data_IF_669839507694
#
_entry.id   IF_669839507694
#
_cell.length_a   1.000
_cell.length_b   1.000
_cell.length_c   1.000
_cell.angle_alpha   90.00
_cell.angle_beta   90.00
_cell.angle_gamma   90.00
#
_symmetry.space_group_name_H-M   'P 1'
#
loop_
_entity.id
_entity.type
_entity.pdbx_description
1 polymer ?
#
# COMPACT_ATOMS: atom_id res chain seq x y z
N UNK A 1 8.48 -31.47 4.61
CA UNK A 1 7.22 -29.96 4.11
C UNK A 1 7.28 -28.70 5.02
N UNK A 2 7.60 -28.95 6.14
CA UNK A 2 8.13 -27.48 7.32
C UNK A 2 8.86 -27.12 6.44
N UNK A 3 10.39 -27.22 6.70
CA UNK A 3 11.47 -26.96 5.87
C UNK A 3 11.80 -26.30 4.93
N UNK A 4 11.40 -27.00 3.87
CA UNK A 4 11.09 -26.04 2.57
C UNK A 4 10.25 -25.16 2.53
N UNK A 5 8.66 -24.85 3.26
CA UNK A 5 8.33 -24.10 3.21
C UNK A 5 8.75 -22.94 4.13
N UNK A 6 9.88 -22.86 4.93
CA UNK A 6 10.24 -21.88 5.96
C UNK A 6 11.58 -21.32 5.12
N UNK A 7 12.05 -22.23 4.18
CA UNK A 7 13.22 -22.01 3.40
C UNK A 7 12.81 -21.13 2.41
N UNK A 8 11.63 -21.16 1.63
CA UNK A 8 11.30 -20.68 0.41
C UNK A 8 10.57 -19.13 0.88
N UNK A 9 9.75 -19.17 1.97
CA UNK A 9 9.73 -17.55 2.78
C UNK A 9 10.91 -16.70 2.98
N UNK A 10 12.23 -17.36 3.21
CA UNK A 10 13.27 -16.54 3.51
C UNK A 10 13.87 -16.02 2.12
N UNK A 11 13.36 -16.94 0.96
CA UNK A 11 13.93 -16.28 -0.02
C UNK A 11 12.86 -16.33 -1.12
N UNK A 12 11.81 -15.82 -0.61
CA UNK A 12 10.65 -15.36 -2.06
C UNK A 12 11.22 -14.03 -2.06
N UNK A 13 11.72 -13.17 -1.75
CA UNK A 13 12.08 -12.19 -2.37
C UNK A 13 13.07 -11.99 -3.59
N UNK A 14 14.15 -13.25 -3.52
CA UNK A 14 15.10 -13.42 -4.54
C UNK A 14 14.03 -14.29 -5.71
N UNK A 15 13.53 -15.04 -5.68
CA UNK A 15 12.00 -15.56 -6.21
C UNK A 15 11.34 -14.75 -6.97
N UNK A 16 10.91 -13.25 -6.67
CA UNK A 16 9.82 -12.58 -7.17
C UNK A 16 11.18 -11.99 -8.20
N UNK A 17 12.16 -11.76 -7.84
CA UNK A 17 13.34 -10.89 -8.79
C UNK A 17 13.40 -11.67 -9.87
N UNK A 18 14.07 -13.48 -9.66
CA UNK A 18 14.22 -14.14 -10.65
C UNK A 18 13.07 -14.25 -11.65
N UNK A 19 11.60 -14.28 -10.88
CA UNK A 19 10.24 -14.31 -11.74
C UNK A 19 10.21 -13.35 -12.95
N UNK A 20 10.87 -11.85 -12.08
CA UNK A 20 10.35 -10.51 -13.07
C UNK A 20 12.01 -10.69 -14.09
N UNK A 21 12.95 -11.06 -14.01
CA UNK A 21 14.02 -11.30 -15.05
C UNK A 21 13.49 -12.72 -15.72
N UNK A 22 12.75 -13.70 -15.90
CA UNK A 22 12.04 -14.64 -16.55
C UNK A 22 11.30 -14.11 -17.27
N UNK A 23 10.13 -13.51 -16.99
CA UNK A 23 9.10 -12.46 -17.32
C UNK A 23 9.93 -12.38 -18.86
N UNK A 24 10.47 -10.88 -18.01
CA UNK A 24 11.08 -10.09 -19.38
C UNK A 24 11.84 -10.55 -20.29
N UNK A 25 13.04 -11.84 -19.92
CA UNK A 25 13.35 -12.49 -21.45
C UNK A 25 12.23 -13.15 -21.65
N UNK A 26 11.20 -13.97 -21.28
CA UNK A 26 10.29 -14.60 -21.83
C UNK A 26 9.50 -13.67 -22.91
N UNK A 27 9.06 -12.07 -22.00
CA UNK A 27 8.20 -11.76 -23.13
C UNK A 27 9.18 -11.18 -24.54
N UNK A 28 10.27 -10.35 -24.37
CA UNK A 28 10.99 -10.43 -25.09
C UNK A 28 11.42 -11.12 -26.55
N UNK A 29 11.67 -12.52 -26.00
CA UNK A 29 12.20 -13.52 -26.72
C UNK A 29 11.35 -14.66 -27.32
N UNK A 30 10.06 -15.26 -26.51
CA UNK A 30 9.11 -15.96 -27.06
C UNK A 30 7.60 -15.79 -27.03
N UNK A 31 7.52 -14.68 -26.18
CA UNK A 31 6.02 -14.22 -26.41
C UNK A 31 5.57 -14.37 -27.62
N UNK A 32 6.46 -13.16 -28.48
CA UNK A 32 6.35 -12.94 -29.67
C UNK A 32 6.21 -13.92 -31.12
N UNK A 33 6.76 -15.30 -31.01
CA UNK A 33 7.18 -16.48 -31.18
C UNK A 33 5.90 -17.66 -31.09
N UNK A 34 5.53 -17.14 -29.93
CA UNK A 34 4.86 -18.78 -29.47
C UNK A 34 3.43 -18.10 -28.87
N UNK A 35 2.39 -17.63 -29.69
CA UNK A 35 0.88 -17.43 -29.43
C UNK A 35 0.79 -17.73 -27.94
N UNK A 36 0.60 -19.48 -27.67
CA UNK A 36 0.16 -20.39 -26.02
C UNK A 36 0.90 -19.62 -24.67
N UNK A 37 1.94 -18.97 -25.06
CA UNK A 37 2.72 -18.53 -24.09
C UNK A 37 2.30 -17.08 -23.31
N UNK A 38 1.47 -16.44 -24.52
CA UNK A 38 1.53 -15.61 -24.21
C UNK A 38 -0.31 -15.47 -23.30
N UNK A 39 -0.96 -16.52 -23.94
CA UNK A 39 -2.46 -16.73 -23.61
C UNK A 39 -2.11 -17.32 -22.56
N UNK A 40 -1.42 -18.24 -21.87
CA UNK A 40 -1.07 -19.22 -20.54
C UNK A 40 -0.80 -18.10 -19.66
N UNK A 41 0.07 -17.14 -20.25
CA UNK A 41 0.67 -16.16 -18.93
C UNK A 41 -0.35 -15.43 -18.68
N UNK A 42 -1.15 -14.37 -19.56
CA UNK A 42 -2.29 -14.12 -19.72
C UNK A 42 -3.64 -14.18 -18.38
N UNK A 43 -3.71 -15.70 -19.08
CA UNK A 43 -4.76 -16.12 -18.13
C UNK A 43 -4.45 -16.05 -16.33
N UNK A 44 -2.83 -16.87 -15.99
CA UNK A 44 -2.25 -16.81 -14.68
C UNK A 44 -2.13 -15.62 -14.15
N UNK A 45 -1.69 -14.42 -15.21
CA UNK A 45 -1.58 -13.33 -14.56
C UNK A 45 -2.77 -12.53 -14.01
N UNK A 46 -3.99 -12.78 -15.16
CA UNK A 46 -5.36 -12.05 -14.66
C UNK A 46 -5.76 -12.56 -13.83
N UNK A 47 -5.58 -14.21 -13.49
CA UNK A 47 -5.95 -14.71 -12.21
C UNK A 47 -5.31 -14.22 -11.05
N UNK A 48 -4.05 -14.00 -10.60
CA UNK A 48 -3.45 -14.00 -10.01
C UNK A 48 -4.30 -12.21 -9.42
N UNK A 49 -3.76 -11.07 -10.52
CA UNK A 49 -4.04 -10.26 -10.07
C UNK A 49 -5.63 -9.82 -9.82
N UNK A 50 -6.60 -10.55 -10.11
CA UNK A 50 -8.37 -10.99 -9.73
C UNK A 50 -8.02 -11.28 -8.18
N UNK A 51 -7.14 -12.29 -8.14
CA UNK A 51 -7.24 -12.93 -6.52
C UNK A 51 -6.40 -11.65 -5.56
N UNK A 52 -5.70 -11.02 -5.94
CA UNK A 52 -4.98 -9.81 -4.80
C UNK A 52 -6.71 -8.77 -4.63
N UNK A 53 -6.87 -8.11 -5.95
CA UNK A 53 -7.82 -7.32 -5.89
C UNK A 53 -8.89 -7.37 -5.29
N UNK A 54 -9.45 -8.66 -5.33
CA UNK A 54 -10.59 -9.31 -4.45
C UNK A 54 -10.66 -8.93 -3.20
N UNK A 55 -9.70 -8.62 -2.58
CA UNK A 55 -9.22 -8.33 -0.92
C UNK A 55 -9.35 -6.90 -1.12
N UNK A 56 -9.00 -6.14 -1.66
CA UNK A 56 -8.55 -4.60 -1.44
C UNK A 56 -9.87 -3.82 -0.56
N UNK A 57 -10.93 -4.24 -1.41
CA UNK A 57 -11.93 -3.13 -0.69
C UNK A 57 -12.26 -3.93 0.86
N UNK A 58 -12.70 -5.72 0.70
CA UNK A 58 -13.12 -5.67 2.46
C UNK A 58 -11.93 -5.12 3.23
N UNK A 59 -10.76 -5.95 2.65
CA UNK A 59 -9.66 -4.88 3.81
C UNK A 59 -9.18 -3.73 3.99
N UNK A 60 -9.81 -2.79 2.87
CA UNK A 60 -9.79 -1.21 3.29
C UNK A 60 -10.65 -0.78 4.12
N UNK A 61 -11.91 -1.44 3.89
CA UNK A 61 -13.04 -0.94 4.67
C UNK A 61 -12.51 -1.58 6.25
N UNK A 62 -12.64 -2.39 6.28
CA UNK A 62 -12.05 -3.08 7.37
C UNK A 62 -11.32 -2.62 8.40
N UNK A 63 -10.06 -2.13 7.36
CA UNK A 63 -9.07 -1.79 8.29
C UNK A 63 -9.15 0.00 8.76
N UNK A 64 -9.80 0.61 8.12
CA UNK A 64 -10.40 1.98 8.33
C UNK A 64 -11.06 1.89 9.50
N UNK A 65 -12.31 1.26 9.60
CA UNK A 65 -12.71 0.71 10.71
C UNK A 65 -12.18 0.89 11.80
N UNK A 66 -11.95 -0.91 11.94
CA UNK A 66 -10.46 -0.78 13.09
C UNK A 66 -9.73 0.77 13.40
N UNK A 67 -8.97 0.93 12.71
CA UNK A 67 -8.53 2.52 12.66
C UNK A 67 -9.11 3.24 13.99
N UNK A 68 -10.31 3.98 13.23
CA UNK A 68 -11.20 4.91 13.85
C UNK A 68 -11.21 4.71 15.05
N UNK A 69 -11.82 3.38 15.55
CA UNK A 69 -12.50 2.62 16.87
C UNK A 69 -11.19 3.05 17.78
N UNK A 70 -9.75 2.67 16.79
CA UNK A 70 -8.79 2.52 18.24
C UNK A 70 -8.60 4.10 18.15
N UNK A 71 -9.24 4.99 17.61
CA UNK A 71 -8.52 6.50 18.06
C UNK A 71 -9.56 6.73 19.06
N UNK A 72 -10.92 6.35 19.22
CA UNK A 72 -12.22 6.92 19.68
C UNK A 72 -12.01 6.27 22.03
N UNK A 73 -10.88 4.97 21.46
CA UNK A 73 -10.83 4.49 22.74
C UNK A 73 -9.15 5.42 23.48
N UNK A 74 -8.49 6.62 22.48
CA UNK A 74 -7.82 7.66 22.80
C UNK A 74 -8.46 8.95 23.52
N UNK A 75 -9.26 8.90 23.97
CA UNK A 75 -9.95 10.30 24.64
C UNK A 75 -9.01 10.66 25.98
N UNK A 76 -8.47 9.67 26.61
CA UNK A 76 -7.76 10.60 27.91
C UNK A 76 -6.34 10.84 27.48
N UNK A 77 -5.64 10.82 25.86
CA UNK A 77 -4.90 11.43 25.78
C UNK A 77 -4.47 12.62 24.82
N UNK A 78 -5.95 13.29 25.06
CA UNK A 78 -6.14 14.05 23.65
C UNK A 78 -5.07 15.15 22.97
N UNK A 79 -4.03 15.83 23.73
CA UNK A 79 -3.11 16.73 23.24
C UNK A 79 -2.26 15.67 22.18
N UNK A 80 -1.56 14.61 22.63
CA UNK A 80 -0.60 13.64 22.32
C UNK A 80 -1.30 13.44 20.69
N UNK A 81 -2.52 12.84 20.85
CA UNK A 81 -3.11 12.09 19.61
C UNK A 81 -3.48 12.87 19.06
N UNK A 82 -3.99 14.08 18.97
CA UNK A 82 -4.21 15.22 18.34
C UNK A 82 -3.06 16.13 17.64
N UNK A 83 -2.09 15.96 18.47
CA UNK A 83 -0.63 16.25 17.79
C UNK A 83 -0.16 15.55 17.07
N UNK A 84 -0.15 14.23 17.16
CA UNK A 84 -0.19 13.03 16.25
C UNK A 84 -0.88 13.40 14.85
N UNK A 85 -2.25 13.21 14.82
CA UNK A 85 -3.38 13.65 13.54
C UNK A 85 -2.69 14.66 12.94
N UNK A 86 -2.21 15.85 13.84
CA UNK A 86 -1.88 17.00 12.65
C UNK A 86 -0.21 16.64 11.93
N UNK A 87 0.31 15.99 12.51
CA UNK A 87 1.57 15.67 11.73
C UNK A 87 1.58 14.72 10.72
N UNK A 88 0.59 13.47 11.22
CA UNK A 88 -0.04 12.62 10.16
C UNK A 88 -0.84 13.59 8.73
N UNK A 89 -1.21 14.53 8.20
CA UNK A 89 -2.35 15.11 8.11
C UNK A 89 -0.95 15.68 6.97
N UNK A 90 0.12 16.74 7.99
CA UNK A 90 0.81 17.89 7.01
C UNK A 90 2.11 16.70 6.24
N UNK A 91 2.64 15.68 6.57
CA UNK A 91 3.38 14.99 6.32
C UNK A 91 2.77 14.08 5.16
N UNK A 92 0.97 13.56 5.20
CA UNK A 92 0.59 13.03 3.85
C UNK A 92 0.55 14.27 2.96
N UNK A 93 0.20 15.11 3.48
CA UNK A 93 0.10 16.37 2.56
C UNK A 93 1.62 16.94 1.83
N UNK A 94 2.42 17.13 2.91
CA UNK A 94 3.94 17.43 1.75
C UNK A 94 4.03 15.85 0.83
N UNK A 95 3.63 14.82 1.24
CA UNK A 95 4.42 13.59 0.39
C UNK A 95 3.17 13.75 -0.63
N UNK A 96 2.07 14.30 -0.87
CA UNK A 96 1.01 14.00 -1.65
C UNK A 96 1.63 15.09 -2.65
N UNK A 97 1.88 15.94 -2.63
CA UNK A 97 2.46 17.30 -2.87
C UNK A 97 3.87 16.80 -3.93
N UNK A 98 5.00 16.62 -3.02
CA UNK A 98 6.36 15.54 -3.58
C UNK A 98 5.86 14.66 -4.45
N UNK A 99 4.63 14.24 -4.40
CA UNK A 99 4.10 13.09 -5.39
C UNK A 99 3.99 13.64 -6.85
N UNK A 100 3.34 14.90 -6.47
CA UNK A 100 2.40 15.64 -8.05
C UNK A 100 3.61 16.26 -8.39
N UNK A 101 4.88 16.88 -8.13
CA UNK A 101 5.70 18.12 -8.51
C UNK A 101 6.99 16.91 -8.67
N UNK A 102 7.39 16.06 -7.89
CA UNK A 102 8.54 15.11 -8.77
C UNK A 102 8.49 14.35 -9.90
N UNK A 103 7.22 14.02 -10.23
CA UNK A 103 7.27 13.78 -11.85
C UNK A 103 7.35 14.79 -12.69
N UNK A 104 6.32 15.96 -12.57
CA UNK A 104 6.01 16.94 -13.28
C UNK A 104 7.57 17.18 -13.53
N UNK A 105 8.66 17.86 -12.84
CA UNK A 105 9.71 18.16 -12.97
C UNK A 105 10.87 17.11 -13.79
N UNK A 106 11.13 16.30 -13.51
CA UNK A 106 11.65 15.54 -14.45
C UNK A 106 11.01 14.53 -15.78
N UNK A 107 9.57 14.98 -16.33
CA UNK A 107 8.98 14.88 -17.38
C UNK A 107 8.63 13.55 -17.32
N UNK A 108 8.65 12.84 -16.40
CA UNK A 108 8.46 11.10 -16.04
C UNK A 108 6.82 10.74 -17.62
N UNK A 109 7.22 9.90 -18.18
CA UNK A 109 6.34 9.37 -19.33
C UNK A 109 6.70 9.78 -20.27
N UNK A 110 7.29 11.52 -20.93
CA UNK A 110 7.89 11.57 -21.69
C UNK A 110 8.92 10.64 -22.71
N UNK A 111 7.40 10.34 -23.94
CA UNK A 111 7.60 9.59 -25.23
C UNK A 111 7.58 7.88 -24.70
N UNK A 112 6.81 7.74 -23.73
CA UNK A 112 6.04 6.36 -23.64
C UNK A 112 4.67 6.39 -24.14
N UNK A 113 4.79 5.89 -25.72
CA UNK A 113 3.47 5.54 -25.97
C UNK A 113 2.91 4.29 -25.99
N UNK A 114 1.97 4.34 -24.90
CA UNK A 114 1.04 3.46 -24.82
C UNK A 114 0.40 3.44 -25.68
N UNK A 115 0.57 2.15 -26.89
CA UNK A 115 -0.35 1.52 -27.28
C UNK A 115 -1.77 1.25 -26.12
N UNK A 116 -2.20 2.24 -25.80
CA UNK A 116 -3.68 1.87 -24.95
C UNK A 116 -4.10 1.18 -26.00
N UNK A 117 -4.59 0.05 -26.04
CA UNK A 117 -5.85 -0.91 -26.22
C UNK A 117 -6.50 -0.05 -26.60
N UNK A 118 -7.58 0.14 -27.33
CA UNK A 118 -8.86 1.22 -27.72
C UNK A 118 -9.77 0.28 -26.42
N UNK A 119 -9.54 0.33 -25.33
CA UNK A 119 -10.37 0.33 -24.48
C UNK A 119 -11.00 1.61 -24.44
N UNK A 120 -12.77 1.67 -25.21
CA UNK A 120 -13.12 3.20 -25.08
C UNK A 120 -12.88 3.73 -23.59
N UNK A 121 -11.84 4.62 -23.05
CA UNK A 121 -11.53 5.70 -22.24
C UNK A 121 -13.10 6.32 -22.96
N UNK A 122 -14.36 6.19 -22.74
CA UNK A 122 -15.06 7.61 -22.77
C UNK A 122 -14.21 8.23 -21.41
N UNK A 123 -14.05 9.62 -21.89
CA UNK A 123 -13.47 10.60 -21.22
C UNK A 123 -14.24 10.52 -20.48
N UNK A 124 -14.37 10.00 -19.01
CA UNK A 124 -15.55 10.53 -17.89
C UNK A 124 -15.12 12.27 -17.86
N UNK A 125 -15.67 12.61 -18.76
CA UNK A 125 -15.75 14.36 -18.56
C UNK A 125 -15.89 14.49 -16.79
N UNK A 126 -14.69 15.32 -16.52
CA UNK A 126 -14.31 15.58 -15.48
C UNK A 126 -14.89 15.77 -14.16
N UNK A 127 -15.68 14.91 -13.90
CA UNK A 127 -17.03 14.62 -12.90
C UNK A 127 -16.34 16.11 -12.40
N UNK A 128 -17.84 17.22 -12.08
CA UNK A 128 -18.07 18.61 -11.36
C UNK A 128 -17.36 17.97 -9.79
N UNK A 129 -15.88 18.89 -9.22
CA UNK A 129 -16.20 18.32 -7.63
C UNK A 129 -17.28 18.37 -7.02
N UNK A 130 -18.41 19.06 -7.62
CA UNK A 130 -19.73 19.19 -6.86
C UNK A 130 -20.42 17.56 -7.56
N UNK A 131 -20.20 17.02 -8.25
CA UNK A 131 -20.59 15.81 -8.64
C UNK A 131 -19.41 14.45 -7.87
N UNK A 132 -18.75 14.69 -7.86
CA UNK A 132 -17.67 14.22 -6.54
C UNK A 132 -18.27 14.46 -5.42
N UNK A 133 -18.49 15.34 -4.80
CA UNK A 133 -19.10 15.56 -3.61
C UNK A 133 -20.39 15.01 -3.40
N UNK A 134 -21.43 15.18 -4.09
CA UNK A 134 -22.54 14.61 -4.27
C UNK A 134 -22.62 12.99 -4.42
N UNK A 135 -21.94 12.47 -5.02
CA UNK A 135 -21.83 10.97 -4.66
C UNK A 135 -20.63 10.09 -4.11
N UNK A 136 -20.66 11.38 -2.52
CA UNK A 136 -19.28 11.00 -2.14
C UNK A 136 -20.07 9.68 -0.91
N UNK A 137 -21.06 9.90 -0.49
CA UNK A 137 -22.10 8.97 0.12
C UNK A 137 -23.13 8.35 -0.56
N UNK A 138 -22.56 6.86 -0.89
CA UNK A 138 -23.31 5.67 -1.24
C UNK A 138 -24.53 5.76 -0.85
N UNK A 139 -25.45 6.12 -1.64
CA UNK A 139 -27.37 5.79 -1.82
C UNK A 139 -26.78 3.90 -1.48
N UNK A 140 -26.39 3.20 -2.07
CA UNK A 140 -26.10 1.81 -1.30
C UNK A 140 -24.78 1.30 -1.36
N UNK A 141 -24.15 0.95 0.47
CA UNK A 141 -23.25 0.45 0.41
C UNK A 141 -22.32 -0.82 -0.33
N UNK A 142 -23.67 -1.74 -1.03
CA UNK A 142 -22.97 -2.75 -1.34
C UNK A 142 -22.61 -3.05 -2.68
N UNK A 143 -23.70 -1.80 -3.23
CA UNK A 143 -22.92 -1.46 -5.00
C UNK A 143 -21.79 -0.24 -4.69
N UNK A 144 -21.48 0.13 -4.11
CA UNK A 144 -20.05 1.01 -3.59
C UNK A 144 -18.16 -0.62 -3.53
N UNK A 145 -19.47 -1.06 -3.05
CA UNK A 145 -18.17 -2.26 -3.48
C UNK A 145 -18.16 -3.02 -4.80
N UNK A 146 -19.35 -3.69 -4.94
CA UNK A 146 -19.64 -4.33 -6.04
C UNK A 146 -19.06 -3.38 -7.56
N UNK A 147 -19.11 -2.22 -7.63
CA UNK A 147 -18.69 -1.11 -8.62
C UNK A 147 -17.15 -0.78 -8.49
N UNK A 148 -16.61 -1.30 -7.24
CA UNK A 148 -15.05 -0.45 -7.36
C UNK A 148 -14.99 0.51 -6.56
N UNK A 149 -15.97 1.54 -6.40
CA UNK A 149 -16.11 2.63 -6.27
C UNK A 149 -15.48 2.85 -4.22
N UNK A 150 -13.87 3.17 -4.23
CA UNK A 150 -13.15 2.67 -3.42
C UNK A 150 -13.18 4.21 -2.52
N UNK A 151 -13.72 5.58 -3.24
CA UNK A 151 -14.44 6.47 -2.19
C UNK A 151 -15.42 6.25 -1.39
N UNK A 152 -16.30 5.75 -2.15
CA UNK A 152 -17.62 5.73 -1.45
C UNK A 152 -17.74 4.36 -0.02
N UNK A 153 -16.81 3.44 -0.30
CA UNK A 153 -16.43 2.58 0.47
C UNK A 153 -15.20 2.92 1.76
N UNK A 154 -14.39 4.06 1.43
CA UNK A 154 -14.13 5.01 2.46
C UNK A 154 -15.05 5.85 3.21
N UNK A 155 -15.98 6.25 2.57
CA UNK A 155 -16.95 7.38 3.65
C UNK A 155 -17.75 6.29 4.47
N UNK A 156 -17.77 4.95 3.75
CA UNK A 156 -19.11 4.42 4.42
C UNK A 156 -18.29 3.74 5.26
N UNK A 157 -16.96 3.45 5.61
CA UNK A 157 -16.30 2.75 6.69
C UNK A 157 -15.69 3.86 7.96
N UNK A 158 -15.68 5.34 7.65
CA UNK A 158 -15.87 6.31 8.09
C UNK A 158 -17.10 6.66 8.89
N UNK A 159 -18.46 6.59 8.44
CA UNK A 159 -19.50 6.76 9.25
C UNK A 159 -19.37 5.07 9.97
N UNK A 160 -19.34 3.97 9.63
CA UNK A 160 -19.57 3.14 10.31
C UNK A 160 -18.78 3.01 11.58
N UNK A 161 -17.05 3.04 11.34
CA UNK A 161 -16.39 3.71 12.77
C UNK A 161 -16.83 4.39 13.59
N UNK A 162 -16.96 5.95 13.35
CA UNK A 162 -17.79 7.00 14.41
C UNK A 162 -18.77 6.62 14.85
N UNK A 163 -19.90 6.09 14.17
CA UNK A 163 -20.83 5.22 14.89
C UNK A 163 -20.29 4.27 15.91
N UNK A 164 -19.73 3.34 15.64
CA UNK A 164 -19.22 2.20 16.39
C UNK A 164 -18.49 3.18 17.63
N UNK A 165 -17.65 4.39 17.24
CA UNK A 165 -17.02 5.07 18.79
C UNK A 165 -18.95 5.71 19.69
N UNK A 166 -19.75 5.85 18.89
CA UNK A 166 -20.97 6.25 19.74
C UNK A 166 -21.51 5.51 20.06
N UNK A 167 -22.03 4.22 19.51
CA UNK A 167 -22.76 2.87 20.24
C UNK A 167 -22.02 2.28 21.45
N UNK A 168 -20.44 2.65 21.44
CA UNK A 168 -19.73 2.39 22.87
C UNK A 168 -19.96 0.89 22.55
N UNK A 169 -19.84 0.10 24.56
CA UNK A 169 -19.75 -1.61 24.42
C UNK A 169 -20.05 -2.20 23.53
N UNK A 170 -21.86 -1.49 23.74
CA UNK A 170 -22.95 -2.35 22.53
C UNK A 170 -22.49 -2.56 20.83
N UNK A 171 -21.39 -1.97 20.50
CA UNK A 171 -20.73 -1.71 19.18
C UNK A 171 -19.89 -2.97 19.42
N UNK A 172 -19.29 -3.85 20.50
CA UNK A 172 -17.85 -4.27 20.63
C UNK A 172 -17.74 -5.96 19.86
N UNK A 173 -18.81 -6.23 20.01
CA UNK A 173 -19.45 -7.41 18.87
C UNK A 173 -19.04 -7.49 17.77
N UNK A 174 -19.54 -6.28 16.86
CA UNK A 174 -19.44 -5.59 15.66
C UNK A 174 -18.23 -5.52 14.98
N UNK A 175 -17.65 -4.59 15.90
CA UNK A 175 -15.93 -4.37 15.86
C UNK A 175 -14.86 -5.71 15.71
N UNK A 176 -15.23 -6.72 16.82
CA UNK A 176 -14.86 -7.73 16.95
C UNK A 176 -14.86 -8.28 15.71
N UNK A 177 -15.90 -8.71 15.23
CA UNK A 177 -16.59 -9.30 13.95
C UNK A 177 -15.44 -8.72 12.81
N UNK A 178 -15.26 -7.31 12.66
CA UNK A 178 -15.01 -6.63 11.17
C UNK A 178 -13.23 -7.04 11.67
N UNK A 179 -12.67 -7.35 13.01
CA UNK A 179 -11.00 -7.42 13.02
C UNK A 179 -11.08 -8.86 12.70
N UNK A 180 -11.85 -9.22 13.04
CA UNK A 180 -11.81 -11.30 12.59
C UNK A 180 -11.56 -11.16 11.10
N UNK A 181 -12.39 -10.55 10.13
CA UNK A 181 -12.74 -10.47 8.73
C UNK A 181 -11.14 -9.61 8.54
N UNK A 182 -10.91 -8.49 9.26
CA UNK A 182 -9.32 -8.37 8.41
C UNK A 182 -8.08 -9.34 8.87
N UNK A 183 -8.05 -9.95 9.62
CA UNK A 183 -7.28 -10.79 10.26
C UNK A 183 -7.56 -12.13 8.83
N UNK A 184 -8.74 -12.30 8.24
CA UNK A 184 -9.16 -13.54 7.30
C UNK A 184 -8.33 -12.97 6.21
N UNK A 185 -8.30 -11.52 5.79
CA UNK A 185 -8.33 -10.90 4.68
C UNK A 185 -7.21 -10.59 4.08
N UNK A 186 -6.15 -10.78 5.78
CA UNK A 186 -4.31 -10.58 5.57
C UNK A 186 -4.00 -11.64 5.60
N UNK A 187 -4.65 -12.98 5.77
CA UNK A 187 -4.21 -14.40 5.85
C UNK A 187 -4.83 -14.65 4.45
N UNK A 188 -5.48 -14.36 3.58
CA UNK A 188 -5.66 -14.67 2.29
C UNK A 188 -4.53 -14.50 1.71
N UNK A 189 -4.19 -12.51 1.77
CA UNK A 189 -3.26 -12.07 0.82
C UNK A 189 -2.03 -12.62 0.96
N UNK A 190 -1.42 -12.87 2.58
CA UNK A 190 -0.25 -14.01 2.66
C UNK A 190 -0.30 -15.29 1.94
N UNK A 191 -1.07 -15.77 2.01
CA UNK A 191 -1.02 -16.89 0.80
C UNK A 191 -1.43 -17.03 -0.42
N UNK A 192 -1.55 -15.94 -1.09
CA UNK A 192 -1.74 -15.05 -2.12
C UNK A 192 0.05 -14.63 -2.54
N UNK A 193 0.11 -14.10 -1.79
CA UNK A 193 1.48 -13.04 -2.33
C UNK A 193 3.04 -14.45 -2.15
N UNK A 194 2.20 -15.69 -1.64
CA UNK A 194 3.30 -16.75 -1.47
C UNK A 194 3.30 -17.34 -3.40
N UNK A 195 2.43 -17.07 -4.42
CA UNK A 195 2.27 -17.28 -5.34
C UNK A 195 2.82 -15.80 -6.54
N UNK A 196 3.54 -14.97 -5.47
CA UNK A 196 3.72 -13.62 -6.65
C UNK A 196 4.81 -13.68 -7.24
N UNK A 197 6.07 -15.10 -7.34
CA UNK A 197 6.41 -15.11 -8.27
C UNK A 197 6.39 -15.82 -9.65
N UNK A 198 5.57 -16.25 -9.41
CA UNK A 198 4.77 -16.97 -10.82
C UNK A 198 3.64 -15.77 -11.41
N UNK A 199 3.25 -15.15 -10.31
CA UNK A 199 2.05 -13.76 -10.55
C UNK A 199 2.72 -12.73 -11.20
N UNK A 200 4.33 -12.20 -10.87
CA UNK A 200 4.83 -11.08 -11.82
C UNK A 200 5.25 -12.12 -12.67
N UNK A 201 6.28 -12.99 -12.84
CA UNK A 201 6.25 -13.75 -14.03
C UNK A 201 5.14 -13.25 -15.48
N UNK A 202 3.81 -14.08 -14.98
CA UNK A 202 2.74 -14.08 -15.65
C UNK A 202 2.46 -12.72 -15.95
N UNK A 203 2.37 -11.78 -14.99
CA UNK A 203 2.10 -10.32 -15.46
C UNK A 203 3.10 -9.71 -16.07
N UNK A 204 4.19 -9.88 -16.22
CA UNK A 204 5.37 -8.90 -16.57
C UNK A 204 5.16 -9.37 -18.71
N UNK A 205 5.45 -11.14 -18.59
CA UNK A 205 5.69 -11.19 -20.20
C UNK A 205 4.66 -10.91 -21.39
N UNK A 206 3.13 -10.49 -21.22
CA UNK A 206 2.28 -9.77 -21.81
C UNK A 206 2.63 -7.91 -22.00
N UNK A 207 2.84 -7.42 -20.89
CA UNK A 207 3.28 -6.48 -20.98
C UNK A 207 4.91 -5.79 -21.73
N UNK A 208 5.56 -6.69 -21.39
CA UNK A 208 6.86 -6.72 -22.26
C UNK A 208 7.27 -6.96 -23.62
N UNK A 209 5.82 -7.85 -23.94
CA UNK A 209 5.71 -8.26 -25.47
C UNK A 209 5.01 -6.83 -26.00
N UNK A 210 3.62 -6.61 -25.42
CA UNK A 210 2.99 -5.64 -26.07
C UNK A 210 3.73 -3.92 -26.27
N UNK A 211 4.77 -3.90 -25.34
CA UNK A 211 5.54 -2.92 -25.26
C UNK A 211 6.70 -2.74 -25.65
N UNK A 212 7.59 -3.23 -25.74
CA UNK A 212 9.05 -4.13 -26.10
C UNK A 212 9.81 -3.20 -24.67
N UNK A 213 10.90 -3.23 -24.98
CA UNK A 213 12.03 -2.80 -24.28
C UNK A 213 11.99 -1.21 -23.50
N UNK A 214 11.08 -0.61 -24.49
CA UNK A 214 11.58 1.08 -24.18
C UNK A 214 10.33 1.52 -22.70
N UNK A 215 9.52 0.26 -22.47
CA UNK A 215 8.43 0.60 -21.72
C UNK A 215 9.09 0.14 -20.19
N UNK A 216 10.29 -1.11 -20.71
CA UNK A 216 10.98 -1.75 -19.15
C UNK A 216 12.08 -0.83 -19.19
N UNK A 217 12.45 0.23 -19.92
CA UNK A 217 13.42 1.24 -19.39
C UNK A 217 13.15 2.54 -18.53
N UNK A 218 11.48 2.52 -19.17
CA UNK A 218 10.56 3.62 -18.71
C UNK A 218 10.22 3.20 -17.01
N UNK A 219 9.66 2.13 -16.90
CA UNK A 219 9.20 1.42 -15.47
C UNK A 219 10.42 1.27 -14.60
N UNK A 220 11.55 0.80 -15.34
CA UNK A 220 12.71 0.79 -14.31
C UNK A 220 13.48 2.66 -14.03
N UNK A 221 13.25 3.25 -14.90
CA UNK A 221 13.80 4.53 -14.53
C UNK A 221 12.80 5.00 -13.83
N UNK A 222 11.17 4.73 -13.52
CA UNK A 222 10.12 5.48 -12.43
C UNK A 222 10.22 5.07 -11.26
N UNK A 223 11.00 3.35 -11.06
CA UNK A 223 11.20 2.54 -10.06
C UNK A 223 11.99 3.85 -9.37
N UNK A 224 13.54 3.43 -9.84
CA UNK A 224 14.42 4.33 -9.29
C UNK A 224 14.51 6.06 -9.16
N UNK A 225 14.06 6.40 -9.38
CA UNK A 225 13.11 7.65 -9.41
C UNK A 225 12.03 7.58 -8.10
N UNK A 226 11.60 6.84 -8.06
CA UNK A 226 10.25 6.96 -6.53
C UNK A 226 11.10 6.48 -5.53
N UNK A 227 12.23 5.81 -5.63
CA UNK A 227 12.71 5.00 -4.51
C UNK A 227 13.78 6.18 -4.10
N UNK A 228 14.30 7.29 -4.59
CA UNK A 228 15.15 8.29 -4.45
C UNK A 228 14.03 9.10 -3.82
N UNK A 229 12.84 9.61 -4.02
CA UNK A 229 11.87 10.05 -3.69
C UNK A 229 11.43 9.73 -1.96
N UNK A 230 11.32 8.68 -2.02
CA UNK A 230 11.16 8.27 -1.04
C UNK A 230 11.99 8.23 0.12
N UNK A 231 13.67 7.72 -0.15
CA UNK A 231 14.74 8.34 0.79
C UNK A 231 15.03 9.44 0.82
N UNK A 232 14.90 10.09 0.09
CA UNK A 232 14.38 12.07 0.30
C UNK A 232 13.45 12.13 1.59
N UNK A 233 12.49 11.88 0.58
CA UNK A 233 11.76 12.39 1.57
C UNK A 233 11.59 12.17 3.25
N UNK A 234 11.69 10.59 3.40
CA UNK A 234 12.37 10.26 5.19
C UNK A 234 13.25 11.18 5.30
N UNK A 235 14.93 11.09 4.62
CA UNK A 235 15.67 11.79 5.40
C UNK A 235 15.23 13.25 5.43
N UNK A 236 14.51 13.83 4.13
CA UNK A 236 14.31 15.64 4.40
C UNK A 236 13.30 15.63 5.59
N UNK A 237 12.03 15.30 5.33
CA UNK A 237 10.98 15.57 6.25
C UNK A 237 11.02 15.05 7.48
N UNK A 238 11.19 13.34 7.93
CA UNK A 238 11.48 13.06 8.78
C UNK A 238 12.42 13.55 10.16
N UNK A 239 13.92 13.53 9.25
CA UNK A 239 15.19 13.71 9.50
C UNK A 239 14.90 15.55 9.75
N UNK A 240 14.53 16.10 9.49
CA UNK A 240 14.73 17.84 9.35
C UNK A 240 13.30 17.56 11.04
N UNK A 241 11.95 16.91 10.77
CA UNK A 241 11.03 16.93 11.88
C UNK A 241 11.64 16.59 13.11
N UNK A 242 12.30 15.30 13.26
CA UNK A 242 12.94 14.85 14.73
C UNK A 242 14.41 16.03 14.77
N UNK A 243 15.28 16.66 14.14
CA UNK A 243 16.05 17.81 14.58
C UNK A 243 15.12 18.87 15.05
N UNK A 244 14.25 19.61 14.30
CA UNK A 244 13.55 20.62 14.74
C UNK A 244 12.20 21.25 15.98
N UNK A 245 11.41 19.54 15.56
CA UNK A 245 10.35 18.88 16.41
C UNK A 245 11.10 18.44 17.32
N UNK A 246 11.84 17.60 17.52
CA UNK A 246 12.40 16.44 18.45
C UNK A 246 13.62 17.48 19.41
N UNK A 247 14.07 18.13 18.82
CA UNK A 247 15.18 18.44 19.08
C UNK A 247 16.38 16.99 18.97
N UNK A 248 16.15 16.45 18.40
CA UNK A 248 17.24 15.26 18.93
C UNK A 248 17.90 15.11 17.10
N UNK A 249 19.30 13.99 17.41
CA UNK A 249 19.65 13.84 16.16
C UNK A 249 19.30 12.66 15.49
N UNK A 250 18.86 13.54 13.72
CA UNK A 250 18.37 12.77 12.71
C UNK A 250 19.18 11.08 12.51
N UNK A 251 20.32 11.14 12.61
CA UNK A 251 21.41 9.90 12.55
C UNK A 251 20.55 9.08 13.50
N UNK A 252 20.88 9.78 14.40
CA UNK A 252 20.48 8.24 16.02
C UNK A 252 18.95 8.08 15.91
N UNK A 253 18.39 8.75 15.47
CA UNK A 253 16.48 8.36 14.86
C UNK A 253 16.50 7.32 14.05
N UNK A 254 17.40 7.72 12.73
CA UNK A 254 17.74 6.86 11.54
C UNK A 254 18.25 5.27 11.82
N UNK A 255 19.56 5.24 12.92
CA UNK A 255 19.82 4.41 13.33
C UNK A 255 19.15 3.57 14.42
N UNK A 256 18.27 3.96 15.21
CA UNK A 256 17.12 3.66 15.64
C UNK A 256 15.78 2.50 15.37
N UNK A 257 15.44 3.11 14.60
CA UNK A 257 14.57 2.85 13.67
C UNK A 257 14.82 1.50 12.40
N UNK A 258 16.28 1.55 12.26
CA UNK A 258 16.63 0.53 11.27
C UNK A 258 15.97 -0.65 11.37
N UNK A 259 16.14 -1.63 12.50
CA UNK A 259 15.96 -2.97 12.52
C UNK A 259 14.43 -2.77 12.15
N UNK A 260 13.47 -2.05 12.42
CA UNK A 260 12.11 -1.72 12.46
C UNK A 260 11.92 -1.72 10.92
N UNK A 261 12.63 -0.48 10.36
CA UNK A 261 12.56 -0.65 9.09
C UNK A 261 12.88 -1.71 8.32
N UNK A 262 13.84 -2.28 8.03
CA UNK A 262 14.27 -4.00 7.68
C UNK A 262 13.59 -4.89 8.26
N UNK A 263 12.72 -4.96 9.21
CA UNK A 263 11.58 -5.92 9.21
C UNK A 263 10.65 -5.67 8.59
N UNK A 264 10.16 -4.51 8.03
CA UNK A 264 8.67 -3.80 7.58
C UNK A 264 9.28 -4.23 6.16
N UNK A 265 10.40 -3.76 5.50
CA UNK A 265 10.65 -4.18 4.17
C UNK A 265 10.84 -6.09 4.14
N UNK A 266 11.24 -6.53 4.76
CA UNK A 266 11.55 -7.85 4.76
C UNK A 266 10.05 -8.70 4.73
N UNK A 267 9.32 -8.09 5.92
CA UNK A 267 7.87 -8.86 5.81
C UNK A 267 6.50 -8.08 5.23
N UNK A 268 6.72 -7.01 4.62
CA UNK A 268 6.34 -6.15 3.74
C UNK A 268 4.95 -5.49 4.00
N UNK A 269 5.32 -5.60 5.66
CA UNK A 269 3.57 -5.39 6.43
C UNK A 269 4.48 -4.09 7.56
N UNK A 270 3.46 -2.69 7.54
CA UNK A 270 4.25 -2.05 8.73
C UNK A 270 3.22 -2.78 10.20
N UNK A 271 2.53 -3.08 9.93
CA UNK A 271 1.14 -3.76 11.21
C UNK A 271 2.48 -4.83 11.96
N UNK A 272 2.74 -5.90 11.47
CA UNK A 272 3.44 -6.76 11.81
C UNK A 272 4.83 -5.88 12.50
N UNK A 273 5.32 -4.48 12.23
CA UNK A 273 6.32 -3.84 12.43
C UNK A 273 6.07 -3.21 13.66
N UNK A 274 4.98 -3.05 13.90
CA UNK A 274 4.74 -1.88 15.20
C UNK A 274 4.96 -2.35 16.89
N UNK A 275 4.95 -3.49 16.92
CA UNK A 275 6.02 -3.83 18.14
C UNK A 275 6.92 -3.90 18.14
N UNK A 276 7.99 -4.12 17.16
CA UNK A 276 9.37 -3.88 16.99
C UNK A 276 9.58 -2.17 16.84
N UNK A 277 8.77 -1.73 16.31
CA UNK A 277 8.87 0.13 16.08
C UNK A 277 8.85 0.71 17.55
N UNK A 278 7.60 0.35 18.23
CA UNK A 278 7.70 0.70 19.44
C UNK A 278 8.98 0.17 20.19
N UNK A 279 9.48 -0.99 20.39
CA UNK A 279 10.81 -1.28 20.98
C UNK A 279 11.80 -0.38 21.08
N UNK A 280 12.04 -0.03 19.48
CA UNK A 280 12.82 0.49 19.03
C UNK A 280 13.13 2.48 19.42
N UNK A 281 12.11 2.55 19.85
CA UNK A 281 11.50 4.16 19.89
C UNK A 281 11.54 4.23 21.65
N UNK A 282 11.05 2.99 22.26
CA UNK A 282 11.13 2.85 24.07
C UNK A 282 12.53 2.63 24.05
N UNK A 283 13.47 1.88 23.60
CA UNK A 283 14.82 1.75 24.45
C UNK A 283 16.43 2.74 23.60
N UNK A 284 15.88 3.02 22.46
CA UNK A 284 17.10 3.59 21.74
C UNK A 284 16.80 4.98 21.48
N UNK A 285 15.67 5.44 21.64
CA UNK A 285 15.35 6.90 21.96
C UNK A 285 14.40 7.07 23.23
N UNK A 286 14.39 6.75 24.32
CA UNK A 286 13.71 6.80 25.56
C UNK A 286 12.25 7.31 25.56
N UNK A 287 11.83 7.50 24.69
CA UNK A 287 10.22 7.57 24.33
C UNK A 287 9.51 7.01 24.98
N UNK A 288 8.43 7.29 26.05
CA UNK A 288 7.86 6.75 27.09
C UNK A 288 6.80 5.69 26.59
N UNK A 289 6.51 4.67 26.76
CA UNK A 289 5.08 3.97 26.53
C UNK A 289 4.08 4.23 26.50
N UNK A 290 3.50 5.32 27.18
CA UNK A 290 2.35 5.95 26.75
C UNK A 290 2.44 6.73 25.27
N UNK A 291 3.38 7.38 25.30
CA UNK A 291 3.39 7.72 23.88
C UNK A 291 3.45 6.85 22.64
N UNK A 292 4.64 5.82 23.34
CA UNK A 292 4.50 4.87 21.93
C UNK A 292 3.51 3.97 21.39
N UNK A 293 2.26 3.72 22.57
CA UNK A 293 1.20 3.27 22.51
C UNK A 293 0.23 3.43 22.10
N UNK A 294 0.13 5.06 21.62
CA UNK A 294 -0.57 6.24 21.06
C UNK A 294 -0.48 6.25 20.03
N UNK A 295 1.09 6.81 19.77
CA UNK A 295 1.56 6.99 17.77
C UNK A 295 1.74 6.03 17.12
#
# INVERSE_FOLDING_TARGET
MKSFYSWYRKHITGAIFTGLILGILTGLFLAGRFEPVLTVTSLIGNIYMNALNMMIFPMVFCSIVIGICSIGNARTTGKITAASMIYFLCTTALASLCGLIIPRLIHLGKGVKFEMATADIQATEMSSILDTLKNLIPSNPIAAFTDGNMLQVLVFALIIGFTLIAVGEKGTPFLNLIDSINEVCLKIITTIMYFTPIGVFCTIVPVVEANGTETIISLATQLVILYVAFFGFAIVVYGLSVKLIGKQSPLKFLKAILPAALNAFGTCSSSATIPLSKQCMEEEMGVSNQITSIA
#
